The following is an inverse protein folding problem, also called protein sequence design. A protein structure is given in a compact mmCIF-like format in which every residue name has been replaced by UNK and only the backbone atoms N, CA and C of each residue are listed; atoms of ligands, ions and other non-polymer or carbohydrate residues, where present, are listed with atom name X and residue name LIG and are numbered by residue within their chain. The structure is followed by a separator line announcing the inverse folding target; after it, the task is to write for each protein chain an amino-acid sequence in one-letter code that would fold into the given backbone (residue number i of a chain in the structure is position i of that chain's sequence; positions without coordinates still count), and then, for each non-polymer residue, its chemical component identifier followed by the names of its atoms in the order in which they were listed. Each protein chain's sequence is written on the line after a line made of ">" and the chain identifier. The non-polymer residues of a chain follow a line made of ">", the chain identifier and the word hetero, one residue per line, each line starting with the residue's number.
data_IF_560680673785
#
_entry.id   IF_560680673785
#
_cell.length_a   1.000
_cell.length_b   1.000
_cell.length_c   1.000
_cell.angle_alpha   90.00
_cell.angle_beta   90.00
_cell.angle_gamma   90.00
#
_symmetry.space_group_name_H-M   'P 1'
#
loop_
_entity.id
_entity.type
_entity.pdbx_description
1 polymer ?
#
# COMPACT_ATOMS: atom_id res chain seq x y z
N UNK A 1 56.41 -28.22 -2.53
CA UNK A 1 56.47 -29.94 -3.11
C UNK A 1 55.74 -29.17 -4.74
N UNK A 2 57.03 -28.94 -6.08
CA UNK A 2 56.84 -28.66 -7.56
C UNK A 2 56.31 -27.64 -7.38
N UNK A 3 56.64 -26.55 -8.50
CA UNK A 3 57.81 -26.46 -9.55
C UNK A 3 56.64 -26.35 -10.81
N UNK A 4 56.71 -25.71 -11.55
CA UNK A 4 57.84 -24.58 -12.51
C UNK A 4 56.80 -23.62 -13.35
N UNK A 5 56.99 -22.41 -13.32
CA UNK A 5 57.38 -21.43 -14.23
C UNK A 5 56.76 -21.50 -15.71
N UNK A 6 56.23 -20.74 -16.80
CA UNK A 6 56.84 -20.70 -17.54
C UNK A 6 56.31 -18.75 -18.23
N UNK A 7 57.34 -17.95 -18.51
CA UNK A 7 57.49 -16.88 -19.18
C UNK A 7 56.36 -16.87 -20.59
N UNK A 8 55.94 -15.67 -21.16
CA UNK A 8 56.20 -14.63 -21.88
C UNK A 8 56.12 -13.28 -22.35
N UNK A 9 56.84 -12.50 -22.39
CA UNK A 9 56.67 -11.54 -23.14
C UNK A 9 56.96 -11.17 -24.47
N UNK A 10 55.70 -9.96 -24.63
CA UNK A 10 55.90 -8.98 -25.87
C UNK A 10 55.16 -7.42 -25.34
N UNK A 11 55.89 -6.74 -24.87
CA UNK A 11 56.26 -5.34 -25.73
C UNK A 11 55.52 -4.94 -27.06
N UNK A 12 54.72 -4.05 -27.20
CA UNK A 12 54.51 -2.95 -26.31
C UNK A 12 54.72 -1.73 -27.92
N UNK A 13 54.05 -0.70 -27.34
CA UNK A 13 54.33 0.68 -28.52
C UNK A 13 53.23 1.95 -27.82
N UNK A 14 53.32 3.05 -27.15
CA UNK A 14 53.16 3.86 -27.33
C UNK A 14 53.13 4.93 -28.99
N UNK A 15 51.92 5.53 -28.66
CA UNK A 15 51.51 6.48 -29.71
C UNK A 15 50.32 6.93 -29.75
N UNK A 16 49.94 8.30 -29.26
CA UNK A 16 49.67 9.60 -29.32
C UNK A 16 49.18 10.53 -30.93
N UNK A 17 47.94 10.87 -30.54
CA UNK A 17 47.53 11.71 -31.44
C UNK A 17 46.39 12.24 -30.97
N UNK A 18 45.75 13.56 -31.35
CA UNK A 18 44.75 14.15 -30.65
C UNK A 18 43.76 14.84 -32.09
N UNK A 19 42.26 15.25 -31.22
CA UNK A 19 41.10 15.91 -31.67
C UNK A 19 40.52 14.93 -32.84
N UNK A 20 39.49 15.28 -33.17
CA UNK A 20 38.34 16.22 -32.99
C UNK A 20 37.00 16.07 -32.94
N UNK A 21 36.00 16.76 -32.37
CA UNK A 21 34.60 16.83 -32.32
C UNK A 21 33.99 17.30 -33.60
N UNK A 22 32.81 17.03 -34.21
CA UNK A 22 32.02 17.06 -34.91
C UNK A 22 31.09 18.42 -34.48
N UNK A 23 30.67 18.94 -35.35
CA UNK A 23 29.97 20.19 -34.75
C UNK A 23 28.24 20.42 -34.90
N UNK A 24 27.67 21.22 -33.98
CA UNK A 24 26.41 21.90 -33.66
C UNK A 24 26.24 22.39 -34.75
N UNK A 25 24.63 21.86 -35.55
CA UNK A 25 24.20 22.98 -36.28
C UNK A 25 23.56 23.61 -35.89
N UNK A 26 23.91 25.26 -36.13
CA UNK A 26 23.16 26.69 -35.87
C UNK A 26 22.15 26.64 -36.51
N UNK A 27 20.95 27.04 -36.37
CA UNK A 27 19.63 27.53 -37.21
C UNK A 27 19.25 28.52 -36.59
N UNK A 28 19.15 29.69 -37.31
CA UNK A 28 19.21 31.09 -37.16
C UNK A 28 17.92 31.39 -37.22
N UNK A 29 17.40 32.48 -36.16
CA UNK A 29 16.31 33.27 -36.15
C UNK A 29 15.87 34.17 -37.54
N UNK A 30 14.59 33.73 -37.77
CA UNK A 30 13.88 34.67 -38.91
C UNK A 30 12.46 34.95 -37.84
N UNK A 31 12.52 36.58 -37.74
CA UNK A 31 11.71 37.33 -37.78
C UNK A 31 9.90 36.95 -37.27
N UNK A 32 9.29 37.38 -36.30
CA UNK A 32 7.79 38.35 -36.37
C UNK A 32 6.97 38.90 -37.79
N UNK A 33 6.24 38.42 -38.16
CA UNK A 33 5.11 38.98 -38.70
C UNK A 33 4.02 39.34 -37.90
N UNK A 34 3.56 40.51 -38.00
CA UNK A 34 2.30 40.90 -37.22
C UNK A 34 1.36 40.42 -37.93
N UNK A 35 -0.07 40.88 -37.47
CA UNK A 35 -1.48 40.91 -37.94
C UNK A 35 -2.70 39.94 -38.58
N UNK A 36 -3.41 39.96 -37.89
CA UNK A 36 -5.24 39.80 -38.44
C UNK A 36 -5.78 38.65 -37.47
N UNK A 37 -6.80 39.61 -36.71
CA UNK A 37 -8.01 40.00 -36.76
C UNK A 37 -9.65 38.95 -36.81
N UNK A 38 -10.07 39.38 -35.53
CA UNK A 38 -11.63 39.17 -35.48
C UNK A 38 -11.88 37.60 -35.33
N UNK A 39 -11.79 37.33 -33.62
CA UNK A 39 -13.01 36.33 -33.24
C UNK A 39 -14.37 37.04 -32.90
N UNK A 40 -15.38 36.66 -33.29
CA UNK A 40 -16.81 37.88 -32.56
C UNK A 40 -17.57 36.79 -31.60
N UNK A 41 -17.63 36.97 -30.29
CA UNK A 41 -18.11 36.64 -29.42
C UNK A 41 -19.53 36.16 -30.00
N UNK A 42 -19.76 34.92 -29.03
CA UNK A 42 -21.21 34.59 -28.36
C UNK A 42 -21.59 33.40 -27.83
N UNK A 43 -21.51 33.13 -26.29
CA UNK A 43 -21.51 32.10 -25.71
C UNK A 43 -22.42 32.10 -24.53
N UNK A 44 -23.83 31.80 -25.05
CA UNK A 44 -25.06 32.03 -23.60
C UNK A 44 -24.38 31.35 -22.43
N UNK A 45 -24.77 32.07 -21.71
CA UNK A 45 -24.78 31.35 -19.99
C UNK A 45 -25.86 31.01 -19.64
N UNK A 46 -25.46 30.10 -18.30
CA UNK A 46 -26.43 29.33 -17.30
C UNK A 46 -26.60 27.56 -17.81
N UNK A 47 -26.30 27.03 -17.34
CA UNK A 47 -26.99 25.60 -16.35
C UNK A 47 -26.13 25.32 -15.17
N UNK A 48 -26.49 25.73 -14.10
CA UNK A 48 -26.00 25.49 -12.70
C UNK A 48 -24.80 24.32 -12.60
N UNK A 49 -23.52 24.12 -12.63
CA UNK A 49 -23.10 23.19 -12.13
C UNK A 49 -23.79 22.77 -10.60
N UNK A 50 -24.09 21.50 -9.98
CA UNK A 50 -23.98 21.51 -8.81
C UNK A 50 -22.72 21.36 -8.54
N UNK A 51 -22.12 22.14 -7.37
CA UNK A 51 -20.79 22.16 -7.00
C UNK A 51 -20.22 20.60 -6.23
N UNK A 52 -19.33 20.36 -6.18
CA UNK A 52 -18.85 19.11 -5.07
C UNK A 52 -19.30 19.71 -3.92
N UNK A 53 -19.49 18.54 -2.60
CA UNK A 53 -19.73 18.59 -1.72
C UNK A 53 -18.57 18.78 -0.86
N UNK A 54 -18.35 20.05 -0.91
CA UNK A 54 -17.10 20.53 0.21
C UNK A 54 -17.08 20.04 1.98
N UNK A 55 -16.92 18.35 1.46
CA UNK A 55 -15.73 18.12 2.58
C UNK A 55 -14.07 17.94 1.88
N UNK A 56 -13.18 18.86 2.24
CA UNK A 56 -11.75 18.67 2.16
C UNK A 56 -11.28 17.43 3.30
N UNK A 57 -11.00 15.96 2.44
CA UNK A 57 -10.02 15.34 3.55
C UNK A 57 -9.06 15.40 4.09
N UNK A 58 -8.55 16.13 5.11
CA UNK A 58 -7.45 16.21 5.75
C UNK A 58 -7.09 15.28 7.13
N UNK A 59 -7.91 13.95 6.53
CA UNK A 59 -7.79 12.63 6.97
C UNK A 59 -5.69 12.37 7.29
N UNK A 60 -5.25 12.85 6.49
CA UNK A 60 -3.75 12.70 6.74
C UNK A 60 -2.67 13.88 6.63
N UNK A 61 -3.14 15.17 6.40
CA UNK A 61 -2.94 16.34 6.90
C UNK A 61 -2.32 16.71 7.73
N UNK A 62 -0.74 16.75 8.47
CA UNK A 62 -0.01 16.95 9.98
C UNK A 62 -0.39 18.67 9.73
N UNK A 63 -1.21 19.20 11.05
CA UNK A 63 -1.09 20.15 11.55
C UNK A 63 0.47 21.29 11.06
N UNK A 64 0.28 22.09 10.95
CA UNK A 64 1.56 22.95 10.68
C UNK A 64 2.17 22.92 11.63
N UNK A 65 3.80 22.41 11.59
CA UNK A 65 4.40 22.19 12.86
C UNK A 65 5.65 21.49 13.07
N UNK A 66 6.79 21.40 13.57
CA UNK A 66 7.72 20.34 13.77
C UNK A 66 6.79 19.97 15.45
N UNK A 67 5.80 19.52 15.54
CA UNK A 67 5.62 18.23 16.36
C UNK A 67 6.39 18.29 17.17
N UNK A 68 6.65 18.16 18.64
CA UNK A 68 7.65 17.54 19.36
C UNK A 68 7.26 16.54 19.87
N UNK A 69 7.92 15.40 20.01
CA UNK A 69 7.43 14.24 20.31
C UNK A 69 7.18 13.98 21.20
N UNK A 70 5.64 13.60 21.74
CA UNK A 70 5.29 13.27 23.13
C UNK A 70 6.42 12.48 24.19
N UNK A 71 6.05 12.94 24.82
CA UNK A 71 7.58 12.77 26.02
C UNK A 71 6.88 11.37 26.77
N UNK A 72 7.09 10.02 26.10
CA UNK A 72 6.94 8.64 26.72
C UNK A 72 7.21 7.97 26.19
N UNK A 73 6.72 6.49 26.16
CA UNK A 73 6.47 5.56 25.11
C UNK A 73 5.21 5.33 24.91
N UNK A 74 5.18 5.05 23.34
CA UNK A 74 3.88 4.66 22.52
C UNK A 74 3.31 3.46 22.95
N UNK A 75 2.09 3.39 23.57
CA UNK A 75 1.52 2.19 23.20
C UNK A 75 0.48 1.71 22.40
N UNK A 76 1.16 0.82 21.81
CA UNK A 76 0.92 -0.01 20.15
C UNK A 76 -0.15 -1.09 20.72
N UNK A 77 -1.29 -1.14 19.63
CA UNK A 77 -1.81 -2.56 19.22
C UNK A 77 -0.93 -2.83 17.69
N UNK A 78 -1.46 -4.33 17.79
CA UNK A 78 -0.86 -4.44 16.26
C UNK A 78 -1.96 -5.69 15.89
N UNK A 79 -2.58 -5.52 14.79
CA UNK A 79 -3.49 -6.16 14.21
C UNK A 79 -2.98 -7.13 13.29
N UNK A 80 -3.04 -8.65 13.00
CA UNK A 80 -2.26 -9.35 12.39
C UNK A 80 -0.98 -9.52 12.29
N UNK A 81 -0.94 -9.57 13.60
CA UNK A 81 0.56 -9.79 14.45
C UNK A 81 1.33 -10.97 14.01
N UNK A 82 0.82 -11.96 13.44
CA UNK A 82 1.40 -12.91 12.81
C UNK A 82 2.00 -13.04 11.47
N UNK A 83 1.46 -11.91 10.87
CA UNK A 83 1.63 -11.56 9.42
C UNK A 83 2.48 -11.18 9.04
N UNK A 84 2.88 -10.71 7.45
CA UNK A 84 4.49 -10.19 7.34
C UNK A 84 4.44 -8.92 7.99
N UNK A 85 3.63 -7.89 8.00
CA UNK A 85 3.33 -6.42 8.25
C UNK A 85 3.56 -6.56 9.91
N UNK A 86 3.27 -7.39 10.94
CA UNK A 86 2.50 -7.65 12.12
C UNK A 86 4.48 -8.37 12.75
N UNK A 87 4.99 -8.95 12.04
CA UNK A 87 6.19 -9.50 12.36
C UNK A 87 7.20 -8.39 12.71
N UNK A 88 6.96 -7.50 11.15
CA UNK A 88 8.58 -6.40 10.86
C UNK A 88 8.12 -5.43 12.39
N UNK A 89 6.72 -5.25 12.46
CA UNK A 89 6.10 -4.35 13.31
C UNK A 89 6.58 -4.66 14.69
N UNK A 90 7.09 -5.68 15.40
CA UNK A 90 6.93 -6.17 16.02
C UNK A 90 8.56 -6.74 16.24
N UNK A 91 9.64 -6.45 15.32
CA UNK A 91 10.62 -6.33 14.99
C UNK A 91 11.10 -4.96 15.28
N UNK A 92 10.67 -3.90 15.22
CA UNK A 92 10.55 -2.52 15.10
C UNK A 92 10.77 -2.46 16.28
N UNK A 93 9.75 -2.67 17.09
CA UNK A 93 9.36 -2.33 18.88
C UNK A 93 10.34 -3.07 19.54
N UNK A 94 10.79 -3.97 19.09
CA UNK A 94 11.66 -5.11 19.86
C UNK A 94 13.17 -4.21 20.05
N UNK A 95 13.30 -3.55 18.73
CA UNK A 95 14.93 -2.94 18.46
C UNK A 95 14.58 -1.55 19.22
N UNK A 96 13.54 -1.26 19.69
CA UNK A 96 13.37 0.19 20.71
C UNK A 96 12.30 0.62 21.61
N UNK A 97 12.49 -0.36 22.22
CA UNK A 97 11.73 -0.49 23.67
C UNK A 97 11.60 1.01 24.65
N UNK A 98 12.31 1.91 24.09
CA UNK A 98 12.34 3.37 24.92
C UNK A 98 10.98 4.15 24.32
N UNK A 99 10.88 3.43 22.76
CA UNK A 99 9.44 4.59 22.37
C UNK A 99 8.51 3.28 22.24
N UNK A 100 8.33 2.03 22.30
CA UNK A 100 7.52 1.48 21.66
C UNK A 100 7.18 0.30 22.95
N UNK A 101 5.46 -0.13 23.63
CA UNK A 101 5.18 -0.88 24.42
C UNK A 101 4.03 -1.77 23.08
N UNK A 102 3.94 -2.60 23.16
CA UNK A 102 2.58 -3.50 22.97
C UNK A 102 1.33 -3.54 24.31
N UNK A 103 0.73 -3.27 23.68
CA UNK A 103 -0.54 -3.26 24.46
C UNK A 103 -1.61 -4.12 24.52
N UNK A 104 -1.84 -4.52 22.73
CA UNK A 104 -2.61 -5.68 22.47
C UNK A 104 -2.13 -6.37 20.78
N UNK A 105 -2.44 -7.52 20.83
CA UNK A 105 -1.93 -8.36 19.97
C UNK A 105 -3.50 -9.16 19.05
N UNK A 106 -3.48 -9.07 17.60
CA UNK A 106 -4.62 -9.82 17.22
C UNK A 106 -4.17 -10.48 15.73
N UNK A 107 -4.71 -11.74 15.70
CA UNK A 107 -4.29 -12.31 14.64
C UNK A 107 -5.24 -13.39 14.01
N UNK A 108 -5.94 -13.73 12.89
CA UNK A 108 -6.47 -14.57 12.39
C UNK A 108 -6.83 -16.01 12.81
N UNK A 109 -5.92 -16.76 13.89
CA UNK A 109 -5.83 -17.77 14.71
C UNK A 109 -5.33 -19.06 14.05
N UNK A 110 -4.59 -18.84 12.41
CA UNK A 110 -3.92 -20.21 11.77
C UNK A 110 -2.57 -20.21 12.35
N UNK A 111 -2.33 -19.52 13.43
CA UNK A 111 -0.34 -19.38 13.45
C UNK A 111 -0.35 -19.14 15.09
N UNK A 112 -1.09 -20.18 16.22
CA UNK A 112 -1.51 -19.98 17.27
C UNK A 112 -0.32 -19.74 18.33
N UNK A 113 0.68 -20.74 17.68
CA UNK A 113 2.03 -20.74 18.15
C UNK A 113 2.99 -19.62 18.13
N UNK A 114 2.97 -18.69 17.20
CA UNK A 114 3.67 -17.74 16.79
C UNK A 114 2.89 -16.50 18.15
N UNK A 115 1.66 -16.76 17.83
CA UNK A 115 0.85 -15.62 18.39
C UNK A 115 1.33 -16.32 20.02
N UNK A 116 1.50 -16.60 20.44
CA UNK A 116 1.87 -17.16 21.82
C UNK A 116 3.36 -16.88 22.36
N UNK A 117 4.03 -17.01 21.30
CA UNK A 117 5.79 -16.68 21.80
C UNK A 117 5.87 -14.97 21.69
N UNK A 118 4.71 -14.44 21.15
CA UNK A 118 5.03 -12.86 20.57
C UNK A 118 4.17 -12.44 21.89
N UNK A 119 3.24 -13.04 22.29
CA UNK A 119 2.58 -12.52 23.48
C UNK A 119 3.78 -12.74 25.03
N UNK A 120 4.19 -13.92 25.06
CA UNK A 120 5.05 -14.18 26.22
C UNK A 120 5.82 -12.87 25.66
N UNK A 121 6.94 -12.49 25.12
CA UNK A 121 7.90 -11.78 24.58
C UNK A 121 7.63 -10.21 24.93
N UNK A 122 6.47 -9.88 24.20
CA UNK A 122 6.06 -8.50 24.28
C UNK A 122 5.00 -8.46 25.70
N UNK A 123 4.46 -9.22 26.39
CA UNK A 123 3.87 -9.27 27.85
C UNK A 123 2.60 -7.85 27.55
N UNK A 124 1.43 -8.21 26.02
CA UNK A 124 0.08 -7.20 25.82
C UNK A 124 -0.65 -7.16 26.95
N UNK A 125 -1.45 -6.18 26.89
CA UNK A 125 -2.43 -6.89 27.91
C UNK A 125 -3.83 -7.69 27.63
N UNK A 126 -4.21 -7.54 26.00
CA UNK A 126 -5.10 -8.38 25.28
C UNK A 126 -4.20 -9.34 24.28
N UNK A 127 -4.72 -10.22 23.92
CA UNK A 127 -4.43 -11.29 22.78
C UNK A 127 -6.35 -11.13 22.08
N UNK A 128 -6.11 -11.45 20.73
CA UNK A 128 -7.17 -11.68 19.85
C UNK A 128 -7.29 -12.73 19.01
N UNK A 129 -7.81 -13.52 18.70
CA UNK A 129 -8.01 -14.46 17.66
C UNK A 129 -9.60 -14.14 16.83
N UNK A 130 -9.42 -13.71 15.36
CA UNK A 130 -10.55 -14.00 14.94
C UNK A 130 -11.44 -15.17 15.11
N UNK A 131 -10.73 -16.34 15.07
CA UNK A 131 -11.07 -18.01 14.77
C UNK A 131 -11.33 -18.21 15.91
N UNK A 132 -12.71 -18.25 16.51
CA UNK A 132 -13.49 -18.84 17.65
C UNK A 132 -12.81 -19.93 18.38
N UNK A 133 -12.39 -21.11 17.49
CA UNK A 133 -12.27 -22.22 17.32
C UNK A 133 -11.01 -22.25 17.80
N UNK A 134 -9.93 -21.18 17.33
CA UNK A 134 -8.49 -21.65 17.84
C UNK A 134 -8.34 -20.83 19.64
N UNK A 135 -9.13 -20.34 20.44
CA UNK A 135 -9.05 -19.75 21.63
C UNK A 135 -8.14 -21.05 22.41
N UNK A 136 -8.73 -22.28 22.52
CA UNK A 136 -8.20 -23.14 23.48
C UNK A 136 -7.18 -23.87 23.17
N UNK A 137 -6.69 -23.56 22.04
CA UNK A 137 -5.05 -23.91 21.01
C UNK A 137 -3.93 -22.71 21.81
N UNK A 138 -4.82 -21.77 21.71
CA UNK A 138 -3.92 -20.34 22.02
C UNK A 138 -3.43 -20.78 23.33
N UNK A 139 -4.67 -21.31 24.03
CA UNK A 139 -4.55 -20.50 25.55
C UNK A 139 -3.23 -22.16 26.05
N UNK A 140 -3.66 -23.51 25.13
CA UNK A 140 -2.63 -24.32 25.41
C UNK A 140 -0.92 -24.07 24.79
N UNK A 141 -1.12 -23.41 23.63
CA UNK A 141 0.57 -22.90 23.30
C UNK A 141 0.94 -21.98 24.26
N UNK A 142 -0.03 -20.67 25.34
CA UNK A 142 0.83 -20.09 25.97
C UNK A 142 1.12 -21.07 27.18
N UNK A 143 0.36 -21.75 27.66
CA UNK A 143 1.15 -22.34 28.69
C UNK A 143 2.97 -23.25 28.56
N UNK A 144 2.40 -24.17 26.95
CA UNK A 144 3.61 -24.61 26.60
C UNK A 144 4.90 -23.73 26.57
N UNK A 145 4.29 -22.61 26.12
CA UNK A 145 5.62 -21.99 25.54
C UNK A 145 5.78 -21.16 27.06
N UNK A 146 5.20 -20.72 27.86
CA UNK A 146 5.82 -20.27 29.19
C UNK A 146 6.57 -21.55 30.12
N UNK A 147 6.02 -22.29 29.96
CA UNK A 147 6.81 -23.48 30.66
C UNK A 147 8.49 -23.74 29.84
N UNK A 148 8.68 -23.57 27.95
CA UNK A 148 9.75 -23.50 27.85
C UNK A 148 11.11 -22.46 28.38
N UNK A 149 9.73 -20.92 28.80
CA UNK A 149 10.70 -20.34 29.56
C UNK A 149 10.95 -20.53 31.16
N UNK A 150 10.81 -21.55 31.47
CA UNK A 150 11.22 -21.65 32.81
C UNK A 150 10.29 -20.75 33.66
N UNK A 151 8.79 -20.64 33.10
CA UNK A 151 8.07 -19.83 34.29
C UNK A 151 7.23 -20.69 34.90
N UNK A 152 7.31 -21.23 36.31
CA UNK A 152 6.23 -21.63 37.48
C UNK A 152 5.04 -21.62 37.64
N UNK A 153 4.42 -22.31 38.13
CA UNK A 153 2.67 -22.20 37.83
C UNK A 153 2.40 -20.48 38.68
N UNK A 154 2.14 -19.51 37.82
CA UNK A 154 1.41 -18.24 38.60
C UNK A 154 3.02 -16.98 38.62
N UNK A 155 3.74 -17.29 37.52
CA UNK A 155 4.74 -15.96 37.16
C UNK A 155 5.12 -15.35 36.33
N UNK A 156 3.92 -15.58 35.63
CA UNK A 156 3.47 -14.95 34.37
C UNK A 156 1.66 -14.22 34.36
N UNK A 157 1.20 -13.33 34.21
CA UNK A 157 0.52 -12.27 33.86
C UNK A 157 -0.51 -13.21 32.27
N UNK A 158 -1.53 -14.11 32.65
CA UNK A 158 -1.76 -14.24 31.24
C UNK A 158 -2.51 -13.06 30.42
N UNK A 159 -2.37 -12.81 29.22
CA UNK A 159 -3.00 -11.39 28.79
C UNK A 159 -4.54 -12.07 28.67
N UNK A 160 -5.82 -10.74 28.31
CA UNK A 160 -6.91 -11.52 28.48
C UNK A 160 -7.22 -11.96 27.15
N UNK A 161 -7.49 -13.16 26.86
CA UNK A 161 -8.14 -13.51 26.00
C UNK A 161 -9.35 -13.55 25.55
N UNK A 162 -9.05 -12.69 23.76
CA UNK A 162 -10.84 -12.41 23.33
C UNK A 162 -10.55 -13.12 22.02
N UNK A 163 -12.03 -13.60 21.58
CA UNK A 163 -11.86 -15.07 20.69
C UNK A 163 -13.25 -14.57 19.31
N UNK A 164 -13.26 -14.95 18.51
CA UNK A 164 -14.37 -14.77 17.71
C UNK A 164 -14.65 -13.64 16.42
N UNK A 165 -15.26 -13.64 15.92
CA UNK A 165 -15.58 -12.24 14.74
C UNK A 165 -15.30 -11.06 14.93
N UNK A 166 -15.86 -10.48 16.00
CA UNK A 166 -15.34 -9.38 16.87
C UNK A 166 -14.58 -8.73 17.45
N UNK A 167 -13.32 -9.80 17.48
CA UNK A 167 -12.60 -9.65 18.49
C UNK A 167 -11.73 -8.90 18.17
N UNK A 168 -11.08 -8.89 16.97
CA UNK A 168 -9.82 -8.24 16.50
C UNK A 168 -10.49 -6.48 16.49
N UNK A 169 -11.60 -6.03 16.36
CA UNK A 169 -12.32 -4.94 16.35
C UNK A 169 -12.20 -4.82 17.50
N UNK A 170 -12.60 -5.60 18.74
CA UNK A 170 -13.02 -5.47 20.04
C UNK A 170 -10.94 -4.68 20.21
N UNK A 171 -9.76 -5.50 19.79
CA UNK A 171 -8.58 -5.33 20.33
C UNK A 171 -8.25 -3.98 19.36
N UNK A 172 -8.92 -3.68 18.51
CA UNK A 172 -8.20 -2.33 17.45
C UNK A 172 -8.57 -1.13 18.16
N UNK A 173 -10.11 -0.92 19.30
CA UNK A 173 -10.40 0.13 20.03
C UNK A 173 -9.74 -0.17 21.74
N UNK A 174 -9.04 -1.23 21.74
CA UNK A 174 -8.52 -1.15 22.97
C UNK A 174 -7.70 0.13 23.77
N UNK A 175 -7.36 0.39 24.63
CA UNK A 175 -6.46 1.74 25.15
C UNK A 175 -5.29 1.47 24.73
N UNK A 176 -4.90 2.68 23.67
CA UNK A 176 -3.71 2.99 23.11
C UNK A 176 -3.19 4.06 22.77
N UNK A 177 -2.12 3.86 22.06
CA UNK A 177 -1.65 5.46 21.39
C UNK A 177 -2.16 5.21 19.78
N UNK A 178 -1.55 4.18 19.38
CA UNK A 178 -1.52 3.57 17.52
C UNK A 178 -2.15 2.58 17.71
N UNK A 179 -2.56 2.07 16.49
CA UNK A 179 -3.46 1.03 16.24
C UNK A 179 -2.71 0.84 14.56
N UNK A 180 -1.71 -0.42 14.73
CA UNK A 180 -1.58 -1.01 13.43
C UNK A 180 -2.19 -1.81 12.51
N UNK A 181 -2.79 -1.32 11.90
CA UNK A 181 -3.81 -2.56 10.90
C UNK A 181 -3.32 -3.02 9.99
N UNK A 182 -2.44 -4.77 10.22
CA UNK A 182 -2.08 -4.96 9.05
C UNK A 182 -2.91 -6.54 8.02
N UNK A 183 -4.13 -6.42 9.07
CA UNK A 183 -4.82 -7.42 8.87
C UNK A 183 -4.75 -7.22 6.85
N UNK A 184 -5.32 -8.13 6.51
CA UNK A 184 -5.48 -8.55 5.02
C UNK A 184 -6.80 -9.03 4.46
N UNK A 185 -7.11 -8.01 3.28
CA UNK A 185 -8.31 -8.19 2.47
C UNK A 185 -9.12 -6.98 3.30
N UNK A 186 -10.55 -7.35 2.92
CA UNK A 186 -11.93 -7.27 3.48
C UNK A 186 -12.03 -6.81 4.92
N UNK A 187 -11.47 -8.04 5.81
CA UNK A 187 -11.75 -8.42 6.75
C UNK A 187 -11.39 -7.20 8.03
N UNK A 188 -10.30 -6.26 7.25
CA UNK A 188 -9.90 -5.44 8.18
C UNK A 188 -10.69 -3.91 8.60
N UNK A 189 -11.96 -3.90 7.66
CA UNK A 189 -12.88 -2.50 7.91
C UNK A 189 -13.50 -2.27 9.33
N UNK A 190 -14.16 -3.93 9.55
CA UNK A 190 -14.74 -3.14 11.09
C UNK A 190 -13.81 -3.10 12.25
N UNK A 191 -12.66 -3.76 12.00
CA UNK A 191 -11.74 -3.24 12.76
C UNK A 191 -10.98 -1.36 12.91
N UNK A 192 -10.60 -1.15 11.46
CA UNK A 192 -10.47 0.22 10.86
C UNK A 192 -11.25 1.08 11.47
N UNK A 193 -12.39 0.97 11.27
CA UNK A 193 -13.78 1.81 11.90
C UNK A 193 -13.53 2.16 13.35
N UNK A 194 -12.98 0.58 14.07
CA UNK A 194 -13.22 0.74 15.35
C UNK A 194 -11.86 1.25 16.38
N UNK A 195 -11.13 1.14 15.71
CA UNK A 195 -9.90 2.46 15.89
C UNK A 195 -10.02 3.86 15.93
N UNK A 196 -10.72 4.12 14.47
CA UNK A 196 -11.09 5.68 14.33
C UNK A 196 -12.27 6.04 15.17
N UNK A 197 -13.01 5.21 15.45
CA UNK A 197 -14.17 5.51 16.67
C UNK A 197 -13.63 5.79 18.03
N UNK A 198 -12.61 4.73 18.21
CA UNK A 198 -12.06 4.81 19.84
C UNK A 198 -11.31 5.80 19.64
N UNK A 199 -10.83 6.65 18.70
CA UNK A 199 -10.14 7.51 18.61
C UNK A 199 -8.74 7.43 18.51
N UNK A 200 -7.90 6.49 18.27
CA UNK A 200 -6.93 5.95 18.11
C UNK A 200 -5.90 6.46 16.78
N UNK A 201 -4.93 6.93 16.97
CA UNK A 201 -3.99 7.07 15.98
C UNK A 201 -3.75 5.59 14.81
N UNK A 202 -4.68 5.64 13.56
CA UNK A 202 -4.41 4.54 12.94
C UNK A 202 -3.52 4.51 11.55
N UNK A 203 -2.27 3.66 12.40
CA UNK A 203 -1.51 3.48 10.96
C UNK A 203 -2.11 2.57 10.16
N UNK A 204 -2.16 2.35 8.79
CA UNK A 204 -3.18 1.77 7.74
C UNK A 204 -1.86 0.92 7.01
N UNK A 205 -2.32 -0.15 7.03
CA UNK A 205 -1.43 -0.86 6.13
C UNK A 205 -2.24 -1.76 4.98
N UNK A 206 -3.59 -2.20 5.96
CA UNK A 206 -4.73 -2.91 5.26
C UNK A 206 -5.12 -1.38 4.12
N UNK A 207 -4.19 -1.56 2.84
CA UNK A 207 -5.44 -0.49 1.92
C UNK A 207 -6.63 -0.96 1.54
N UNK A 208 -6.90 -1.86 1.29
CA UNK A 208 -8.34 -3.06 1.15
C UNK A 208 -9.25 -2.51 2.13
N UNK A 209 -9.17 -2.24 3.26
CA UNK A 209 -10.10 -1.38 3.96
C UNK A 209 -10.22 0.33 4.05
N UNK A 210 -9.54 0.82 3.52
CA UNK A 210 -9.97 2.19 3.21
C UNK A 210 -10.51 2.31 1.22
N UNK A 211 -10.06 1.33 0.86
CA UNK A 211 -10.77 1.61 -0.62
C UNK A 211 -12.52 0.74 -0.66
N UNK A 212 -12.55 -0.25 0.46
CA UNK A 212 -13.96 -0.88 0.42
C UNK A 212 -14.85 0.19 1.03
N UNK A 213 -14.24 0.91 2.12
CA UNK A 213 -15.10 1.73 2.71
C UNK A 213 -15.23 3.17 3.09
N UNK A 214 -14.42 3.40 1.61
CA UNK A 214 -13.56 4.66 1.18
C UNK A 214 -14.36 6.08 2.42
N UNK A 215 -15.61 6.48 1.89
CA UNK A 215 -16.51 7.52 2.39
C UNK A 215 -16.85 6.99 3.92
N UNK A 216 -16.70 5.54 4.15
CA UNK A 216 -17.06 5.60 5.76
C UNK A 216 -15.99 5.60 6.68
N UNK A 217 -14.93 5.54 6.42
CA UNK A 217 -13.39 5.02 6.69
C UNK A 217 -13.14 6.84 6.98
N UNK A 218 -13.07 7.50 5.93
CA UNK A 218 -12.82 9.38 5.91
C UNK A 218 -13.64 10.09 6.57
N UNK A 219 -14.62 9.87 6.43
CA UNK A 219 -15.46 10.25 7.45
C UNK A 219 -16.00 10.24 8.99
N UNK A 220 -15.50 9.17 9.56
CA UNK A 220 -15.16 9.27 10.78
C UNK A 220 -13.90 9.49 11.24
N UNK A 221 -12.48 9.44 10.30
CA UNK A 221 -11.08 9.85 10.89
C UNK A 221 -11.33 11.39 11.05
N UNK A 222 -10.96 12.22 12.21
CA UNK A 222 -9.96 12.90 12.31
C UNK A 222 -9.08 13.48 11.40
N UNK A 223 -8.76 14.83 11.32
CA UNK A 223 -7.76 14.81 10.68
C UNK A 223 -6.15 14.57 11.28
N UNK A 224 -5.39 14.26 10.59
CA UNK A 224 -4.25 13.28 10.69
C UNK A 224 -4.18 12.26 11.23
N UNK A 225 -5.85 11.53 11.75
CA UNK A 225 -6.08 10.41 12.42
C UNK A 225 -5.23 8.98 12.06
N UNK A 226 -5.33 9.05 10.62
CA UNK A 226 -4.83 8.32 9.31
C UNK A 226 -3.03 8.34 9.02
N UNK A 227 -2.30 7.38 9.34
CA UNK A 227 -1.10 7.27 8.66
C UNK A 227 -1.11 6.43 8.12
N UNK A 228 -0.51 6.32 6.42
CA UNK A 228 -0.87 5.36 5.68
C UNK A 228 1.24 4.54 6.20
N UNK A 229 0.83 3.26 6.19
CA UNK A 229 2.09 2.44 6.02
C UNK A 229 2.23 1.53 4.78
N UNK A 230 1.54 1.86 3.80
CA UNK A 230 1.92 1.46 2.53
C UNK A 230 3.06 2.48 1.98
N UNK A 231 4.04 1.70 1.19
CA UNK A 231 5.37 2.16 1.42
C UNK A 231 5.28 3.44 0.20
N UNK A 232 4.30 3.44 -0.37
CA UNK A 232 3.90 4.44 -1.46
C UNK A 232 3.55 6.15 -1.21
N UNK A 233 2.58 5.32 0.02
CA UNK A 233 1.62 6.11 0.53
C UNK A 233 2.51 7.47 1.92
N UNK A 234 3.56 6.54 2.20
CA UNK A 234 4.60 6.97 3.35
C UNK A 234 4.97 7.35 2.80
N UNK A 235 5.53 6.96 1.70
CA UNK A 235 6.34 8.03 0.27
C UNK A 235 5.96 9.52 0.06
N UNK A 236 4.26 9.58 -0.56
CA UNK A 236 3.66 10.35 -0.35
C UNK A 236 3.58 11.50 0.91
N UNK A 237 3.08 10.96 2.00
CA UNK A 237 2.74 11.56 3.36
C UNK A 237 3.87 12.47 3.76
N UNK A 238 5.72 11.36 3.27
CA UNK A 238 6.38 12.44 4.05
C UNK A 238 6.93 13.83 2.84
N UNK A 239 6.67 13.58 1.51
CA UNK A 239 6.99 14.65 0.89
C UNK A 239 6.07 15.88 0.68
N UNK A 240 4.71 15.46 0.78
CA UNK A 240 3.55 16.42 1.14
C UNK A 240 3.60 17.45 2.39
N UNK A 241 4.54 16.99 3.46
CA UNK A 241 4.80 18.19 4.13
C UNK A 241 5.85 18.91 3.63
N UNK A 242 6.36 18.73 2.73
CA UNK A 242 7.50 19.41 1.83
C UNK A 242 6.56 20.98 1.04
N UNK A 243 5.42 21.21 1.84
CA UNK A 243 4.62 22.26 0.98
C UNK A 243 2.74 22.44 1.53
N UNK A 244 2.27 22.96 1.22
CA UNK A 244 0.52 23.19 1.01
C UNK A 244 -0.40 22.38 0.14
N UNK A 245 -0.84 21.82 0.46
CA UNK A 245 -2.11 21.03 -0.07
C UNK A 245 -2.39 22.03 -1.45
N UNK A 246 -2.72 23.36 -1.65
CA UNK A 246 -2.90 23.92 -2.16
C UNK A 246 -1.44 24.29 -3.75
N UNK A 247 -0.78 23.97 -3.31
CA UNK A 247 0.65 23.78 -4.11
C UNK A 247 0.78 22.81 -5.16
N UNK A 248 0.31 21.46 -4.59
CA UNK A 248 0.13 20.02 -4.78
C UNK A 248 -0.26 20.57 -6.33
N UNK A 249 0.48 19.93 -7.60
CA UNK A 249 -0.08 20.11 -8.78
C UNK A 249 -0.31 18.48 -9.37
N UNK A 250 0.57 17.22 -8.99
CA UNK A 250 0.24 15.67 -8.98
C UNK A 250 1.44 15.30 -7.84
N UNK A 251 0.48 13.96 -7.37
CA UNK A 251 0.92 12.92 -7.08
C UNK A 251 1.45 11.82 -8.46
N UNK A 252 2.51 11.03 -7.82
CA UNK A 252 2.83 10.36 -8.89
C UNK A 252 3.65 8.98 -8.04
N UNK A 253 2.65 8.09 -8.11
CA UNK A 253 2.95 6.62 -7.64
C UNK A 253 4.01 5.98 -8.33
N UNK A 254 5.15 5.08 -7.96
CA UNK A 254 5.98 4.33 -8.42
C UNK A 254 5.69 3.10 -8.07
N UNK A 255 5.06 2.01 -9.30
CA UNK A 255 5.25 0.79 -9.46
C UNK A 255 6.78 -0.31 -9.58
N UNK A 256 6.61 -1.44 -9.00
CA UNK A 256 7.78 -2.55 -9.18
C UNK A 256 7.75 -2.61 -10.93
N UNK A 257 6.34 -2.55 -11.52
CA UNK A 257 6.03 -3.24 -12.78
C UNK A 257 5.85 -4.34 -12.90
N UNK A 258 6.46 -5.25 -11.26
CA UNK A 258 6.20 -6.91 -11.48
C UNK A 258 6.56 -7.54 -12.34
N UNK A 259 6.97 -8.97 -12.26
CA UNK A 259 7.57 -9.97 -12.91
C UNK A 259 7.37 -9.60 -14.05
N UNK A 260 6.41 -9.12 -14.90
CA UNK A 260 5.79 -9.32 -16.35
C UNK A 260 5.86 -7.76 -16.89
N UNK A 261 6.84 -6.86 -16.41
CA UNK A 261 7.17 -5.63 -16.96
C UNK A 261 7.87 -5.80 -18.46
N UNK A 262 7.59 -4.79 -19.49
CA UNK A 262 8.42 -4.76 -20.56
C UNK A 262 7.61 -5.96 -21.85
N UNK A 263 6.78 -7.10 -21.17
CA UNK A 263 5.88 -7.96 -22.08
C UNK A 263 4.45 -7.31 -22.21
N UNK A 264 4.45 -7.56 -23.53
CA UNK A 264 2.76 -6.97 -24.49
C UNK A 264 1.94 -7.58 -23.84
N UNK A 265 0.63 -6.99 -24.05
CA UNK A 265 -0.97 -7.78 -23.74
C UNK A 265 -1.12 -9.64 -24.37
N UNK A 266 -0.10 -9.69 -25.63
CA UNK A 266 -0.18 -10.69 -26.61
C UNK A 266 0.70 -12.21 -25.40
N UNK A 267 1.51 -11.76 -24.85
CA UNK A 267 2.90 -12.45 -24.50
C UNK A 267 2.45 -12.71 -23.31
N UNK A 268 1.19 -12.36 -22.68
CA UNK A 268 0.96 -12.46 -21.03
C UNK A 268 -0.23 -13.80 -21.25
N UNK A 269 -0.54 -14.41 -22.57
CA UNK A 269 -1.73 -15.47 -22.20
C UNK A 269 -1.00 -16.65 -21.75
N UNK A 270 -0.47 -17.29 -22.01
CA UNK A 270 0.08 -18.09 -21.26
C UNK A 270 0.83 -18.08 -19.70
N UNK A 271 0.57 -17.38 -18.93
CA UNK A 271 1.36 -17.11 -17.85
C UNK A 271 0.90 -17.90 -16.86
N UNK A 272 1.54 -18.62 -16.19
CA UNK A 272 1.26 -19.73 -15.23
C UNK A 272 1.15 -18.84 -13.74
N UNK A 273 0.76 -19.62 -12.74
CA UNK A 273 0.66 -19.06 -11.09
C UNK A 273 2.27 -19.24 -10.37
N UNK A 274 2.76 -19.97 -11.08
CA UNK A 274 4.32 -20.41 -10.56
C UNK A 274 5.42 -19.46 -10.92
N UNK A 275 4.80 -18.53 -12.62
CA UNK A 275 5.83 -17.45 -12.71
C UNK A 275 5.10 -16.12 -12.14
N UNK A 276 4.03 -15.87 -12.03
CA UNK A 276 3.25 -14.72 -11.46
C UNK A 276 4.01 -14.71 -9.65
N UNK A 277 4.27 -15.40 -9.34
CA UNK A 277 4.53 -15.51 -7.74
C UNK A 277 5.77 -15.08 -7.57
N UNK A 278 6.87 -15.35 -8.68
CA UNK A 278 8.73 -14.67 -8.64
C UNK A 278 8.06 -13.25 -8.95
N UNK A 279 8.21 -12.73 -7.91
CA UNK A 279 8.13 -11.29 -7.34
C UNK A 279 10.05 -10.71 -7.43
N UNK A 280 10.15 -9.96 -8.53
CA UNK A 280 11.79 -9.13 -8.68
C UNK A 280 12.59 -8.62 -7.51
N UNK A 281 11.87 -8.23 -6.40
CA UNK A 281 12.01 -7.07 -5.62
C UNK A 281 11.22 -7.66 -3.90
N UNK A 282 10.27 -7.77 -3.80
CA UNK A 282 9.71 -8.02 -2.82
C UNK A 282 9.12 -9.61 -2.55
N UNK A 283 9.66 -10.31 -0.87
CA UNK A 283 8.88 -11.25 -0.35
C UNK A 283 7.35 -10.76 0.22
N UNK A 284 6.59 -11.33 -0.29
CA UNK A 284 4.90 -11.12 -0.05
C UNK A 284 4.11 -12.20 -0.34
N UNK A 285 3.27 -11.89 0.36
CA UNK A 285 1.93 -13.10 0.29
C UNK A 285 1.57 -13.40 -1.34
N UNK A 286 1.05 -14.12 -1.58
CA UNK A 286 0.59 -14.77 -2.49
C UNK A 286 -0.87 -13.81 -3.60
N UNK A 287 -1.39 -13.16 -2.98
CA UNK A 287 -2.49 -12.34 -3.49
C UNK A 287 -1.98 -11.30 -3.89
N UNK A 288 -1.24 -10.60 -2.64
CA UNK A 288 -0.55 -9.03 -3.32
C UNK A 288 0.72 -9.60 -4.19
N UNK A 289 1.49 -10.66 -4.21
CA UNK A 289 2.42 -10.66 -5.57
C UNK A 289 1.70 -10.75 -6.51
N UNK A 290 0.41 -11.38 -6.69
CA UNK A 290 -0.40 -11.84 -7.57
C UNK A 290 -1.12 -10.70 -8.55
N UNK A 291 -1.54 -9.46 -7.40
CA UNK A 291 -1.64 -7.80 -7.81
C UNK A 291 -0.59 -7.19 -8.31
N UNK A 292 0.29 -7.38 -7.64
CA UNK A 292 1.46 -6.45 -8.28
C UNK A 292 1.55 -7.40 -10.05
N UNK A 293 1.78 -8.98 -10.14
CA UNK A 293 1.88 -9.11 -11.67
C UNK A 293 0.96 -8.56 -12.36
N UNK A 294 -0.59 -8.48 -11.95
CA UNK A 294 -1.24 -7.66 -12.85
C UNK A 294 -1.57 -6.49 -12.88
N UNK A 295 -0.82 -5.48 -12.01
CA UNK A 295 -1.13 -3.69 -11.66
C UNK A 295 -2.25 -3.97 -10.83
N UNK A 296 -2.91 -4.62 -10.37
CA UNK A 296 -4.27 -4.37 -10.01
C UNK A 296 -3.73 -3.81 -8.55
N UNK A 297 -2.87 -4.45 -7.57
CA UNK A 297 -1.86 -3.85 -6.63
C UNK A 297 -1.80 -1.92 -6.48
N UNK A 298 -1.35 -2.42 -7.88
CA UNK A 298 -1.07 -0.39 -8.25
C UNK A 298 -2.67 0.35 -8.77
N UNK A 299 -3.25 -0.33 -8.65
CA UNK A 299 -5.18 0.25 -9.44
C UNK A 299 -5.94 0.43 -7.76
N UNK A 300 -5.80 -0.37 -6.91
CA UNK A 300 -5.98 -0.36 -5.36
C UNK A 300 -5.15 0.94 -4.86
N UNK A 301 -3.98 0.90 -5.13
CA UNK A 301 -3.50 2.31 -4.55
C UNK A 301 -3.62 3.60 -5.42
N UNK A 302 -3.79 3.68 -6.48
CA UNK A 302 -4.59 4.88 -6.75
C UNK A 302 -6.01 5.67 -6.24
N UNK A 303 -6.66 4.59 -5.77
CA UNK A 303 -8.01 5.12 -5.26
C UNK A 303 -7.46 5.34 -3.94
N UNK A 304 -6.32 4.34 -2.92
CA UNK A 304 -5.69 4.54 -1.92
C UNK A 304 -4.94 6.12 -1.60
N UNK A 305 -4.65 6.57 -2.46
CA UNK A 305 -4.00 7.76 -2.91
C UNK A 305 -4.81 9.01 -2.97
N UNK A 306 -6.22 8.87 -3.75
CA UNK A 306 -6.86 9.82 -3.79
C UNK A 306 -7.61 9.85 -2.24
N UNK A 307 -7.70 8.83 -1.85
CA UNK A 307 -8.92 8.61 -0.55
C UNK A 307 -7.87 9.32 0.63
N UNK A 308 -6.84 9.14 0.70
CA UNK A 308 -5.86 9.51 1.89
C UNK A 308 -5.13 11.33 1.43
N UNK A 309 -5.36 11.46 0.33
CA UNK A 309 -4.58 12.77 -0.10
C UNK A 309 -5.47 13.68 -0.69
N UNK A 310 -6.86 13.59 -0.73
CA UNK A 310 -8.01 14.44 -1.46
C UNK A 310 -7.26 15.12 -2.93
N UNK A 311 -6.26 13.81 -3.44
CA UNK A 311 -6.13 14.72 -4.73
C UNK A 311 -7.05 13.97 -6.18
N UNK A 312 -7.24 14.41 -6.87
CA UNK A 312 -8.61 14.31 -8.15
C UNK A 312 -7.65 12.96 -8.58
N UNK A 313 -8.21 11.84 -9.04
CA UNK A 313 -7.73 10.85 -9.56
C UNK A 313 -6.65 10.84 -10.94
N UNK A 314 -7.04 11.91 -11.67
CA UNK A 314 -6.45 12.94 -13.22
C UNK A 314 -5.31 13.18 -12.84
N UNK A 315 -4.74 13.23 -11.91
CA UNK A 315 -3.60 14.22 -10.60
C UNK A 315 -2.91 12.86 -9.78
N UNK A 316 -3.11 11.66 -10.13
CA UNK A 316 -2.24 10.36 -9.69
C UNK A 316 -1.79 10.24 -11.04
N UNK A 317 -0.75 10.07 -11.29
CA UNK A 317 0.34 9.35 -12.30
C UNK A 317 1.16 8.24 -11.93
N UNK A 318 0.91 7.08 -12.48
CA UNK A 318 1.42 5.78 -12.08
C UNK A 318 2.98 5.61 -13.22
N UNK A 319 4.01 5.52 -12.34
CA UNK A 319 5.36 5.54 -13.09
C UNK A 319 5.81 4.07 -13.02
N UNK A 320 5.97 3.26 -13.69
CA UNK A 320 7.08 2.04 -13.27
C UNK A 320 8.77 2.27 -13.15
N UNK A 321 9.00 1.73 -11.81
CA UNK A 321 10.64 2.05 -11.32
C UNK A 321 10.89 0.57 -10.59
N UNK A 322 11.74 0.08 -11.61
CA UNK A 322 12.14 -1.38 -11.45
C UNK A 322 12.86 -1.00 -10.26
N UNK A 323 13.74 -0.65 -9.67
CA UNK A 323 14.75 -0.39 -8.78
C UNK A 323 13.66 -0.61 -7.35
N UNK A 324 12.89 -0.09 -7.26
CA UNK A 324 11.77 0.21 -6.22
C UNK A 324 12.51 1.30 -5.10
N UNK A 325 13.43 1.89 -5.37
CA UNK A 325 14.31 2.65 -4.76
C UNK A 325 13.58 3.90 -3.98
N UNK A 326 12.84 4.89 -5.11
CA UNK A 326 11.81 6.32 -5.34
C UNK A 326 10.76 5.52 -4.81
N UNK A 327 10.35 5.44 -3.70
CA UNK A 327 8.67 5.09 -3.77
C UNK A 327 7.82 5.71 -4.16
N UNK A 328 7.85 7.18 -3.93
CA UNK A 328 6.95 7.83 -4.88
C UNK A 328 7.18 9.55 -4.57
N UNK A 329 6.75 10.09 -5.37
CA UNK A 329 6.93 11.38 -5.55
C UNK A 329 5.69 12.65 -5.67
N UNK A 330 6.01 13.88 -5.06
CA UNK A 330 4.87 14.86 -5.52
C UNK A 330 5.37 15.47 -5.91
N UNK A 331 5.04 16.35 -6.96
CA UNK A 331 4.70 17.54 -8.14
C UNK A 331 4.31 18.87 -7.41
N UNK A 332 5.29 19.59 -7.71
CA UNK A 332 4.12 21.09 -7.12
C UNK A 332 3.82 22.69 -8.50
N UNK A 333 3.43 23.11 -7.67
CA UNK A 333 2.74 23.98 -8.96
C UNK A 333 4.08 25.08 -9.41
N UNK A 334 4.88 24.84 -8.20
CA UNK A 334 5.72 25.63 -9.25
C UNK A 334 6.92 24.94 -10.22
N UNK A 335 6.83 23.72 -10.74
CA UNK A 335 7.85 22.54 -11.02
C UNK A 335 8.36 21.96 -10.39
N UNK A 336 8.83 22.16 -8.66
CA UNK A 336 9.36 21.19 -8.04
C UNK A 336 8.98 19.88 -8.08
N UNK A 337 10.08 18.81 -7.74
CA UNK A 337 9.47 17.63 -7.70
C UNK A 337 9.90 16.82 -6.17
N UNK A 338 9.39 16.75 -5.18
CA UNK A 338 9.73 15.87 -4.13
C UNK A 338 9.74 14.69 -4.26
N UNK A 339 10.48 13.70 -4.08
CA UNK A 339 10.76 12.22 -3.97
C UNK A 339 10.83 11.97 -2.51
N UNK A 340 11.05 10.62 -2.19
CA UNK A 340 11.43 9.96 -1.39
C UNK A 340 11.68 8.62 -1.48
N UNK A 341 13.29 8.53 -1.11
CA UNK A 341 14.10 7.33 -1.34
C UNK A 341 14.53 6.64 -0.64
N UNK A 342 14.48 5.43 -0.37
CA UNK A 342 15.33 4.35 0.18
C UNK A 342 15.58 3.14 0.30
N UNK A 343 16.61 2.09 0.35
CA UNK A 343 15.95 1.07 0.08
C UNK A 343 14.79 0.02 0.34
N UNK A 344 14.45 -1.00 -0.24
CA UNK A 344 12.83 -1.50 -0.36
C UNK A 344 12.92 -2.10 1.35
N UNK A 345 12.56 -1.83 1.82
CA UNK A 345 12.17 -2.36 3.45
C UNK A 345 10.94 -2.05 4.21
N UNK A 346 10.20 -2.27 4.30
CA UNK A 346 8.78 -1.93 4.97
C UNK A 346 8.99 -2.07 6.60
N UNK A 347 10.69 -1.99 6.96
CA UNK A 347 10.65 -1.63 8.39
C UNK A 347 10.51 0.04 8.81
N UNK A 348 10.54 0.67 7.52
CA UNK A 348 11.06 2.19 7.17
C UNK A 348 9.38 2.73 7.27
N UNK A 349 8.70 2.36 6.70
CA UNK A 349 7.15 2.84 6.69
C UNK A 349 6.08 2.22 8.03
N UNK A 350 6.48 1.14 8.48
CA UNK A 350 5.56 0.82 9.61
C UNK A 350 6.45 1.46 10.58
N UNK A 351 7.46 1.53 11.22
CA UNK A 351 8.42 2.65 12.01
C UNK A 351 8.14 4.16 11.89
N UNK A 352 7.67 5.09 10.65
CA UNK A 352 7.09 5.95 10.29
C UNK A 352 5.52 5.70 10.97
N UNK A 353 5.01 4.75 10.67
CA UNK A 353 3.20 4.89 10.97
C UNK A 353 3.49 4.76 12.27
N UNK A 354 4.47 4.17 13.16
CA UNK A 354 3.91 3.90 14.63
C UNK A 354 4.62 5.02 15.35
N UNK A 355 5.25 6.12 15.28
CA UNK A 355 6.15 7.42 15.61
C UNK A 355 5.64 8.18 14.72
N UNK A 356 4.62 8.80 14.24
CA UNK A 356 4.27 9.79 13.14
C UNK A 356 4.22 11.06 13.76
N UNK A 357 4.70 11.83 13.34
CA UNK A 357 5.34 12.22 12.65
C UNK A 357 6.30 12.35 12.46
N UNK A 358 7.59 11.47 13.58
CA UNK A 358 8.91 11.40 14.44
C UNK A 358 9.61 10.08 13.54
N UNK A 359 10.77 10.56 12.98
CA UNK A 359 11.39 9.86 12.45
C UNK A 359 12.36 8.34 14.16
N UNK A 360 12.35 7.35 13.45
CA UNK A 360 12.87 6.38 14.63
C UNK A 360 14.30 6.42 13.97
N UNK A 361 15.29 6.21 14.87
CA UNK A 361 16.66 5.61 14.71
C UNK A 361 16.79 4.27 13.52
N UNK A 362 17.72 3.93 12.65
CA UNK A 362 18.14 2.95 12.25
C UNK A 362 17.04 1.74 12.35
N UNK A 363 15.60 2.17 11.31
CA UNK A 363 14.64 1.57 11.76
C UNK A 363 14.77 0.36 9.85
N UNK A 364 15.32 1.25 8.85
CA UNK A 364 15.99 0.43 8.10
C UNK A 364 17.17 1.09 7.64
N UNK A 365 17.80 -0.09 7.02
CA UNK A 365 18.88 0.57 6.04
C UNK A 365 18.79 1.75 5.10
N UNK A 366 20.05 2.72 4.89
CA UNK A 366 20.46 4.05 3.99
C UNK A 366 20.61 3.74 2.83
N UNK A 367 20.58 4.67 1.92
CA UNK A 367 21.14 4.22 0.21
C UNK A 367 22.59 4.56 0.84
N UNK A 368 23.47 4.18 0.26
CA UNK A 368 24.81 4.02 0.37
C UNK A 368 24.96 4.74 -0.99
N UNK A 369 25.59 6.46 -0.40
CA UNK A 369 25.78 7.55 -1.18
C UNK A 369 27.25 7.26 -1.86
N UNK A 370 28.05 6.27 -0.96
CA UNK A 370 29.16 6.10 -1.61
C UNK A 370 29.41 5.66 -3.25
N UNK A 371 28.45 4.73 -4.04
CA UNK A 371 28.28 4.49 -5.31
C UNK A 371 27.36 4.78 -6.05
N UNK A 372 27.57 4.47 -7.23
CA UNK A 372 27.09 5.38 -8.32
C UNK A 372 25.46 4.46 -8.70
N UNK A 373 24.80 5.22 -8.73
CA UNK A 373 23.30 4.76 -9.13
C UNK A 373 22.93 4.93 -10.26
N UNK A 374 21.49 4.35 -10.88
CA UNK A 374 20.90 4.59 -11.92
C UNK A 374 19.55 4.17 -11.18
N UNK A 375 18.21 5.03 -11.49
CA UNK A 375 17.21 4.92 -11.19
C UNK A 375 16.59 5.18 -13.06
N UNK A 376 15.60 4.74 -13.22
CA UNK A 376 14.64 4.46 -14.09
C UNK A 376 13.16 4.45 -14.00
N UNK A 377 12.31 5.11 -15.01
CA UNK A 377 11.08 5.36 -14.52
C UNK A 377 10.40 5.31 -16.07
N UNK A 378 9.39 4.54 -16.04
CA UNK A 378 9.01 4.32 -17.10
C UNK A 378 7.18 4.59 -17.38
N UNK A 379 6.50 5.05 -18.20
CA UNK A 379 5.28 5.49 -18.08
C UNK A 379 4.77 3.87 -17.94
N UNK A 380 3.60 3.88 -17.32
CA UNK A 380 2.73 2.54 -17.55
C UNK A 380 2.07 2.30 -18.53
N UNK A 381 1.95 0.84 -19.03
CA UNK A 381 1.59 -0.05 -20.41
C UNK A 381 0.11 -0.37 -19.83
N UNK A 382 -1.01 0.47 -20.12
CA UNK A 382 -2.63 0.45 -20.30
C UNK A 382 -2.87 -0.73 -21.01
N UNK A 383 -2.27 -0.80 -22.14
CA UNK A 383 -2.66 -1.79 -23.03
C UNK A 383 -2.63 -3.31 -22.67
N UNK A 384 -0.96 -3.64 -22.09
CA UNK A 384 -0.92 -5.04 -21.84
C UNK A 384 -1.33 -5.08 -19.76
N UNK A 385 -1.68 -3.93 -18.85
CA UNK A 385 -1.41 -3.81 -17.91
C UNK A 385 -2.92 -2.73 -17.24
N UNK A 386 -4.42 -3.29 -17.68
CA UNK A 386 -5.10 -1.92 -17.51
C UNK A 386 -6.20 -2.06 -16.50
N UNK A 387 -5.57 -2.34 -15.30
CA UNK A 387 -5.61 -2.81 -14.36
C UNK A 387 -5.99 -1.49 -13.49
N UNK A 388 -4.87 -0.60 -13.83
CA UNK A 388 -5.09 0.42 -13.21
C UNK A 388 -6.35 1.83 -13.85
N UNK A 389 -6.16 1.74 -14.98
CA UNK A 389 -7.50 1.99 -15.51
C UNK A 389 -8.96 1.65 -15.61
N UNK A 390 -9.16 0.54 -15.20
CA UNK A 390 -10.09 -0.24 -14.29
C UNK A 390 -10.45 0.99 -13.48
N UNK A 391 -9.26 0.17 -12.08
CA UNK A 391 -9.73 1.28 -10.75
C UNK A 391 -9.82 2.71 -10.90
N UNK A 392 -9.43 3.26 -11.80
CA UNK A 392 -9.27 4.94 -11.80
C UNK A 392 -11.11 5.17 -12.14
N UNK A 393 -11.69 4.20 -12.77
CA UNK A 393 -12.71 4.50 -13.30
C UNK A 393 -13.85 3.91 -12.33
N UNK A 394 -13.53 2.75 -11.30
CA UNK A 394 -14.09 2.61 -10.05
C UNK A 394 -13.77 3.38 -8.87
N UNK A 395 -12.91 3.88 -8.70
CA UNK A 395 -12.79 5.38 -7.81
C UNK A 395 -13.10 6.47 -8.20
N UNK A 396 -13.30 6.78 -9.49
CA UNK A 396 -14.66 7.70 -9.84
C UNK A 396 -16.32 7.39 -9.80
N UNK A 397 -16.49 6.25 -10.31
CA UNK A 397 -18.06 6.10 -9.47
C UNK A 397 -18.18 6.27 -7.93
N UNK A 398 -16.83 5.85 -7.08
CA UNK A 398 -17.03 5.76 -5.98
C UNK A 398 -18.32 4.89 -5.19
N UNK A 399 -19.28 5.39 -4.06
CA UNK A 399 -19.96 4.22 -3.61
C UNK A 399 -19.71 2.61 -3.23
N UNK A 400 -20.38 1.95 -3.88
CA UNK A 400 -20.11 0.13 -3.27
C UNK A 400 -19.04 -0.19 -4.73
N UNK A 401 -18.71 0.33 -5.73
CA UNK A 401 -17.87 -0.21 -6.92
C UNK A 401 -16.60 -0.72 -6.49
N UNK A 402 -15.64 0.18 -5.35
CA UNK A 402 -14.34 -0.39 -5.05
C UNK A 402 -14.52 -1.33 -4.14
N UNK A 403 -15.63 -1.85 -3.21
CA UNK A 403 -15.64 -3.05 -2.61
C UNK A 403 -15.92 -4.31 -3.42
N UNK A 404 -17.03 -3.79 -4.62
CA UNK A 404 -17.15 -4.73 -5.86
C UNK A 404 -15.66 -5.08 -6.71
N UNK A 405 -14.91 -4.20 -6.77
CA UNK A 405 -13.55 -4.33 -7.65
C UNK A 405 -12.71 -5.37 -7.02
N UNK A 406 -12.59 -5.10 -5.34
CA UNK A 406 -11.88 -5.88 -4.18
C UNK A 406 -12.24 -7.31 -4.18
N UNK A 407 -13.10 -7.65 -4.42
CA UNK A 407 -13.99 -8.75 -3.91
C UNK A 407 -13.72 -9.77 -5.09
N UNK A 408 -14.38 -9.34 -6.31
CA UNK A 408 -14.51 -9.51 -7.28
C UNK A 408 -12.85 -10.05 -7.78
N UNK A 409 -11.93 -9.11 -7.65
CA UNK A 409 -10.26 -9.30 -7.82
C UNK A 409 -9.90 -10.40 -6.93
N UNK A 410 -9.96 -10.35 -5.34
CA UNK A 410 -9.36 -11.81 -4.71
C UNK A 410 -10.35 -13.28 -4.86
N UNK A 411 -11.24 -13.23 -5.39
CA UNK A 411 -11.81 -14.72 -5.81
C UNK A 411 -11.19 -14.83 -7.74
N UNK A 412 -11.25 -14.14 -8.52
CA UNK A 412 -10.39 -14.01 -9.49
C UNK A 412 -9.16 -14.98 -9.31
N UNK A 413 -8.19 -14.17 -8.52
CA UNK A 413 -6.70 -14.74 -7.88
C UNK A 413 -7.22 -16.03 -7.85
N UNK A 414 -7.35 -15.88 -6.38
CA UNK A 414 -8.03 -17.75 -6.07
C UNK A 414 -8.27 -18.45 -7.23
N UNK A 415 -9.35 -17.94 -8.51
CA UNK A 415 -9.09 -18.86 -9.46
C UNK A 415 -8.25 -19.04 -10.42
N UNK A 416 -7.29 -18.10 -10.44
CA UNK A 416 -5.96 -18.34 -11.55
C UNK A 416 -4.92 -19.27 -10.08
N UNK A 417 -4.88 -18.95 -9.07
CA UNK A 417 -4.23 -20.14 -8.65
C UNK A 417 -4.44 -21.29 -8.56
N UNK A 418 -5.71 -21.41 -8.51
CA UNK A 418 -6.53 -23.14 -8.56
C UNK A 418 -6.44 -23.53 -10.17
N UNK A 419 -5.94 -23.06 -11.24
CA UNK A 419 -5.79 -23.19 -12.28
C UNK A 419 -6.99 -23.20 -13.55
N UNK A 420 -8.19 -22.40 -12.80
CA UNK A 420 -9.32 -21.89 -13.29
C UNK A 420 -9.62 -20.99 -14.25
N UNK A 421 -8.68 -20.35 -14.53
CA UNK A 421 -8.79 -18.82 -14.63
C UNK A 421 -7.19 -18.32 -15.50
N UNK A 422 -7.23 -18.09 -16.52
CA UNK A 422 -5.98 -17.91 -17.52
C UNK A 422 -5.89 -16.48 -16.58
N UNK A 423 -4.10 -15.86 -16.62
CA UNK A 423 -3.58 -14.59 -16.23
C UNK A 423 -4.40 -13.07 -16.69
N UNK A 424 -4.80 -13.62 -17.67
CA UNK A 424 -5.64 -12.24 -18.49
C UNK A 424 -6.64 -12.14 -17.93
N UNK A 425 -7.39 -13.32 -17.62
CA UNK A 425 -8.78 -13.49 -17.03
C UNK A 425 -9.21 -13.10 -16.32
N UNK A 426 -7.97 -12.48 -15.36
CA UNK A 426 -8.29 -12.05 -13.58
C UNK A 426 -8.99 -10.53 -14.03
N UNK A 427 -8.20 -9.07 -14.79
CA UNK A 427 -8.59 -8.41 -14.84
C UNK A 427 -9.83 -7.98 -16.05
N UNK A 428 -9.86 -9.17 -16.66
CA UNK A 428 -11.13 -9.27 -17.88
C UNK A 428 -12.59 -9.97 -16.67
N UNK A 429 -12.43 -10.28 -16.01
CA UNK A 429 -13.29 -10.88 -15.21
C UNK A 429 -13.89 -10.04 -14.05
N UNK A 430 -13.24 -9.16 -13.61
CA UNK A 430 -12.98 -7.93 -12.82
C UNK A 430 -13.94 -6.55 -13.10
N UNK A 431 -13.51 -6.61 -14.32
CA UNK A 431 -14.14 -5.76 -15.44
C UNK A 431 -15.67 -5.78 -15.63
N UNK A 432 -15.79 -6.93 -15.80
CA UNK A 432 -17.08 -7.68 -16.30
C UNK A 432 -18.07 -7.27 -15.08
N UNK A 433 -17.47 -7.70 -13.47
CA UNK A 433 -18.21 -8.00 -12.00
C UNK A 433 -18.39 -6.20 -12.01
N UNK A 434 -17.77 -5.77 -12.41
CA UNK A 434 -17.94 -4.17 -12.06
C UNK A 434 -18.74 -3.88 -13.38
N UNK A 435 -18.99 -4.26 -14.17
CA UNK A 435 -19.90 -3.88 -15.30
C UNK A 435 -21.11 -3.62 -15.03
N UNK A 436 -21.30 -5.00 -14.44
CA UNK A 436 -23.00 -5.87 -14.26
C UNK A 436 -23.68 -5.40 -12.79
N UNK A 437 -22.51 -4.70 -11.92
CA UNK A 437 -22.61 -3.51 -10.90
C UNK A 437 -23.93 -2.83 -10.84
N UNK A 438 -25.12 -2.87 -10.41
CA UNK A 438 -25.58 -1.76 -10.44
C UNK A 438 -25.76 -0.92 -9.63
N UNK A 439 -24.66 0.22 -9.27
CA UNK A 439 -24.62 0.97 -8.30
C UNK A 439 -25.71 2.08 -7.54
N UNK A 440 -26.78 1.90 -7.93
CA UNK A 440 -28.40 2.47 -7.62
C UNK A 440 -28.13 3.80 -7.56
N UNK A 441 -26.96 4.45 -8.69
CA UNK A 441 -26.37 6.12 -8.33
C UNK A 441 -25.57 6.67 -7.06
N UNK A 442 -25.11 7.51 -7.35
CA UNK A 442 -24.19 8.31 -5.54
C UNK A 442 -25.60 8.27 -4.28
N UNK A 443 -25.89 6.86 -3.86
CA UNK A 443 -26.58 6.77 -1.95
C UNK A 443 -25.83 7.60 -1.51
N UNK A 444 -26.57 8.64 -0.85
CA UNK A 444 -26.41 9.67 0.32
C UNK A 444 -26.19 8.54 1.50
N UNK A 445 -25.04 8.27 2.08
CA UNK A 445 -25.44 7.80 3.32
C UNK A 445 -24.56 6.15 2.98
N UNK A 446 -23.81 6.02 2.57
CA UNK A 446 -23.16 4.48 2.71
C UNK A 446 -23.24 4.29 3.81
N UNK A 447 -23.48 2.96 3.83
CA UNK A 447 -23.50 1.88 5.41
C UNK A 447 -22.22 0.24 5.33
N UNK A 448 -21.81 0.37 6.73
CA UNK A 448 -20.99 -1.08 6.45
C UNK A 448 -22.03 -2.38 6.03
N UNK A 449 -23.09 -2.06 5.88
CA UNK A 449 -23.87 -3.43 5.90
C UNK A 449 -24.07 -3.51 4.14
N UNK A 450 -24.18 -2.46 3.42
CA UNK A 450 -23.95 -2.15 1.87
C UNK A 450 -22.73 -2.63 1.09
N UNK A 451 -21.42 -2.08 2.15
CA UNK A 451 -19.96 -2.54 1.74
C UNK A 451 -19.92 -3.68 1.36
N UNK A 452 -20.38 -4.56 2.81
CA UNK A 452 -20.42 -6.27 3.12
C UNK A 452 -21.25 -6.89 2.20
N UNK A 453 -22.68 -6.35 1.90
CA UNK A 453 -23.68 -6.73 0.63
C UNK A 453 -23.12 -6.70 -0.62
N UNK A 454 -22.57 -5.89 -0.79
CA UNK A 454 -21.86 -5.82 -2.64
C UNK A 454 -20.66 -6.75 -2.73
N UNK A 455 -19.62 -6.36 -1.30
CA UNK A 455 -18.59 -7.54 -1.46
C UNK A 455 -19.19 -9.33 -1.72
N UNK A 456 -20.02 -9.13 -1.15
CA UNK A 456 -20.66 -10.78 -1.04
C UNK A 456 -20.94 -11.14 -2.77
N UNK A 457 -21.81 -9.88 -2.89
CA UNK A 457 -22.56 -10.21 -4.66
C UNK A 457 -21.50 -10.76 -5.16
N UNK A 458 -20.43 -9.47 -5.35
CA UNK A 458 -19.37 -9.51 -5.98
C UNK A 458 -18.34 -10.93 -6.04
N UNK A 459 -18.42 -11.52 -4.85
CA UNK A 459 -17.72 -12.92 -4.76
C UNK A 459 -18.68 -13.85 -5.44
N UNK A 460 -19.90 -13.86 -4.72
CA UNK A 460 -20.54 -15.42 -5.98
C UNK A 460 -20.54 -14.69 -7.42
N UNK A 461 -20.74 -13.14 -7.75
CA UNK A 461 -20.62 -13.44 -9.47
C UNK A 461 -19.59 -13.85 -9.63
N UNK A 462 -18.17 -13.45 -9.33
CA UNK A 462 -16.92 -13.67 -10.03
C UNK A 462 -16.74 -15.21 -9.80
N UNK A 463 -16.92 -15.96 -8.87
CA UNK A 463 -17.38 -17.38 -8.52
C UNK A 463 -17.97 -18.15 -10.19
N UNK A 464 -19.36 -17.71 -10.12
CA UNK A 464 -20.05 -17.83 -11.32
C UNK A 464 -19.16 -17.68 -12.33
N UNK A 465 -18.93 -16.92 -12.71
CA UNK A 465 -18.04 -16.56 -14.10
C UNK A 465 -16.78 -17.20 -14.02
N UNK A 466 -15.57 -17.35 -13.11
CA UNK A 466 -14.73 -18.42 -13.65
C UNK A 466 -14.89 -19.93 -13.22
N UNK A 467 -16.53 -20.47 -12.80
CA UNK A 467 -16.69 -21.57 -12.91
C UNK A 467 -17.13 -21.74 -14.55
N UNK A 468 -17.63 -21.06 -15.16
CA UNK A 468 -17.45 -21.21 -16.69
C UNK A 468 -16.70 -21.27 -17.42
N UNK A 469 -15.54 -20.61 -17.24
CA UNK A 469 -14.67 -20.64 -18.23
C UNK A 469 -13.65 -21.64 -18.22
N UNK A 470 -14.05 -22.85 -18.06
CA UNK A 470 -12.96 -24.01 -17.96
C UNK A 470 -13.15 -25.18 -18.37
#
# INVERSE_FOLDING_TARGET
>A
MRVAARQSRTAGRRDGTARARPPMADNGRVTADSNADRVPADVPADVPADGPSEVPSDAVAPSDGHAERPKGVRDVVVLGSTGSIGTQALDVIRRNPDRFRVVGLAAGGGRVDLLARQALEFRPEVVAVARASAAQDLQLAFYAEAKRHGYASGDYPIPKIVAGPEAVAEVAAWPCDVVLNGVTGALGLSSTLAALDAGRVLALANKESLIIGGPLVVERARPGQIVPVDSEHSALAQCLRGGRAAEVRRLVLTASGGPFRGRSRAELVDVTPEEALNHPTWDMGPVVTINSATLVNKGLEVIEAHLLFDVPMDRIEVMVHPQSVIHSMVEFVDGSTLAQASPPDMRLPIALGLDWPHRVPDAAPAVDWTRAHTWELFPLDDEAFPAVALARRVGEQGGTAPAVYNAANEECVEAFRAGRLPFLGIVDTVARVVEEHDTGGRQAGLTLDDVLAADEWARARARELTAQGG
#
